data_IF_511098002159
#
_entry.id   IF_511098002159
#
_cell.length_a   1.000
_cell.length_b   1.000
_cell.length_c   1.000
_cell.angle_alpha   90.00
_cell.angle_beta   90.00
_cell.angle_gamma   90.00
#
_symmetry.space_group_name_H-M   'P 1'
#
loop_
_entity.id
_entity.type
_entity.pdbx_description
1 polymer ?
#
# COMPACT_ATOMS: atom_id res chain seq x y z
N UNK A 1 -12.04 11.06 4.47
CA UNK A 1 -10.86 10.80 3.61
C UNK A 1 -11.44 9.60 3.16
N UNK A 2 -10.50 9.01 1.85
CA UNK A 2 -10.84 7.82 1.36
C UNK A 2 -10.27 6.92 2.08
N UNK A 3 -11.19 5.81 3.01
CA UNK A 3 -10.44 4.55 3.83
C UNK A 3 -10.06 3.54 2.43
N UNK A 4 -8.76 3.29 2.47
CA UNK A 4 -8.13 2.80 1.67
C UNK A 4 -8.22 1.21 2.77
N UNK A 5 -9.51 0.44 2.55
CA UNK A 5 -9.34 -1.18 2.79
C UNK A 5 -8.67 -2.42 3.06
N UNK A 6 -7.76 -2.47 2.10
CA UNK A 6 -6.89 -3.08 1.30
C UNK A 6 -5.36 -2.82 1.70
N UNK A 7 -4.51 -3.59 1.90
CA UNK A 7 -3.14 -3.56 1.85
C UNK A 7 -2.73 -4.90 0.33
N UNK A 8 -1.07 -4.39 0.12
CA UNK A 8 -1.13 -5.30 -0.81
C UNK A 8 0.14 -6.30 -0.21
N UNK A 9 -0.34 -7.44 -0.75
CA UNK A 9 0.83 -8.58 -0.42
C UNK A 9 1.22 -9.45 -1.10
N UNK A 10 2.84 -9.91 -1.37
CA UNK A 10 3.53 -10.18 -2.57
C UNK A 10 2.57 -11.66 -2.58
N UNK A 11 2.03 -12.10 -3.30
CA UNK A 11 2.36 -13.42 -3.91
C UNK A 11 2.71 -14.68 -2.86
N UNK A 12 4.73 -14.32 -3.59
CA UNK A 12 6.02 -15.07 -2.85
C UNK A 12 5.94 -14.97 -0.93
N UNK A 13 5.16 -13.77 -0.69
CA UNK A 13 5.51 -13.78 1.00
C UNK A 13 6.39 -14.33 1.75
N UNK A 14 6.12 -15.98 1.75
CA UNK A 14 6.44 -17.40 2.55
C UNK A 14 8.21 -17.61 1.79
N UNK A 15 8.28 -16.98 0.38
CA UNK A 15 9.73 -17.46 -0.44
C UNK A 15 11.05 -16.17 0.58
N UNK A 16 9.98 -15.23 1.08
CA UNK A 16 11.01 -13.91 1.65
C UNK A 16 11.96 -14.60 2.61
N UNK A 17 12.99 -14.83 2.45
CA UNK A 17 14.19 -14.85 3.32
C UNK A 17 13.90 -15.34 5.19
N UNK A 18 13.54 -13.36 5.04
CA UNK A 18 13.33 -12.58 6.50
C UNK A 18 12.12 -13.68 6.69
N UNK A 19 11.20 -13.54 6.28
CA UNK A 19 9.95 -14.76 6.79
C UNK A 19 9.63 -15.92 6.76
N UNK A 20 10.51 -16.75 6.14
CA UNK A 20 11.36 -17.72 6.32
C UNK A 20 12.32 -18.22 7.41
N UNK A 21 12.50 -17.17 8.12
CA UNK A 21 13.71 -16.87 9.66
C UNK A 21 12.82 -16.89 10.57
N UNK A 22 11.67 -15.63 10.74
CA UNK A 22 10.57 -15.80 11.48
C UNK A 22 10.18 -17.18 11.64
N UNK A 23 9.37 -17.63 11.09
CA UNK A 23 8.46 -18.67 10.68
C UNK A 23 9.22 -20.00 11.41
N UNK A 24 10.78 -20.04 11.52
CA UNK A 24 11.61 -21.06 11.70
C UNK A 24 11.71 -20.75 13.51
N UNK A 25 11.30 -19.85 13.56
CA UNK A 25 11.22 -19.73 15.69
C UNK A 25 10.15 -20.64 16.13
N UNK A 26 10.17 -21.02 17.51
CA UNK A 26 9.29 -21.76 18.30
C UNK A 26 7.96 -21.07 18.22
N UNK A 27 8.01 -19.47 17.96
CA UNK A 27 6.74 -19.21 18.00
C UNK A 27 6.49 -18.38 16.73
N UNK A 28 6.92 -18.86 15.82
CA UNK A 28 7.15 -18.61 14.06
C UNK A 28 5.67 -17.57 13.65
N UNK A 29 4.65 -18.64 13.88
CA UNK A 29 3.58 -17.61 13.77
C UNK A 29 3.26 -16.46 14.07
N UNK A 30 3.34 -15.99 15.63
CA UNK A 30 3.08 -15.05 16.23
C UNK A 30 3.86 -14.06 15.38
N UNK A 31 5.60 -14.32 14.83
CA UNK A 31 5.94 -13.29 14.01
C UNK A 31 5.46 -12.62 12.77
N UNK A 32 5.02 -13.44 12.16
CA UNK A 32 4.16 -13.05 10.55
C UNK A 32 2.86 -12.94 10.73
N UNK A 33 1.99 -13.28 12.46
CA UNK A 33 0.47 -12.71 12.52
C UNK A 33 1.02 -10.99 13.22
N UNK A 34 1.72 -10.32 13.77
CA UNK A 34 2.28 -9.24 14.01
C UNK A 34 2.72 -8.59 12.89
N UNK A 35 3.54 -9.10 11.91
CA UNK A 35 3.91 -8.55 10.78
C UNK A 35 2.80 -8.04 9.84
N UNK A 36 1.50 -8.67 9.50
CA UNK A 36 0.63 -8.24 9.00
C UNK A 36 -0.45 -7.24 9.66
N UNK A 37 -0.14 -7.62 10.63
CA UNK A 37 -1.24 -6.39 11.53
C UNK A 37 -0.23 -4.97 11.52
N UNK A 38 0.80 -4.99 11.61
CA UNK A 38 1.63 -4.14 11.34
C UNK A 38 1.07 -3.25 9.96
N UNK A 39 1.73 -4.40 8.91
CA UNK A 39 1.00 -3.63 7.51
C UNK A 39 -0.37 -2.63 7.68
N UNK A 40 -1.07 -3.54 7.99
CA UNK A 40 -2.87 -3.26 8.26
C UNK A 40 -3.22 -1.85 9.03
N UNK A 41 -1.85 -2.28 10.67
CA UNK A 41 -1.64 -0.54 11.40
C UNK A 41 -1.16 0.49 10.35
N UNK A 42 -0.41 0.36 9.48
CA UNK A 42 0.13 1.13 8.65
C UNK A 42 -0.80 2.15 7.47
N UNK A 43 -1.09 1.13 7.24
CA UNK A 43 -2.50 2.01 5.97
C UNK A 43 -3.13 2.67 6.85
N UNK A 44 -3.89 1.69 8.02
CA UNK A 44 -4.53 3.06 8.86
C UNK A 44 -4.22 4.27 9.20
N UNK A 45 -2.65 4.37 9.83
CA UNK A 45 -2.12 5.45 9.92
C UNK A 45 -2.39 6.60 8.74
N UNK A 46 -2.25 5.46 7.73
CA UNK A 46 -1.83 6.74 6.72
C UNK A 46 -0.82 7.57 6.18
N UNK A 47 0.26 7.42 7.48
CA UNK A 47 1.49 7.75 7.16
C UNK A 47 2.75 7.58 6.55
N UNK A 48 2.85 7.12 5.46
CA UNK A 48 4.02 6.59 4.31
C UNK A 48 4.77 5.56 5.10
N UNK A 49 3.55 4.44 5.81
CA UNK A 49 4.06 3.62 6.74
C UNK A 49 4.77 3.63 8.09
N UNK A 50 4.42 4.88 8.67
CA UNK A 50 4.87 5.41 9.99
C UNK A 50 3.56 4.95 11.13
N UNK A 51 3.92 4.06 12.16
CA UNK A 51 3.24 3.54 13.10
C UNK A 51 2.70 4.73 14.48
N UNK A 52 1.65 5.41 14.23
CA UNK A 52 1.24 6.28 14.88
C UNK A 52 -0.16 6.76 15.11
N UNK A 53 -0.68 6.99 16.76
CA UNK A 53 -1.98 7.22 16.83
C UNK A 53 -1.84 8.51 17.09
N UNK A 54 -3.05 8.92 16.10
CA UNK A 54 -3.08 10.64 15.66
C UNK A 54 -1.63 10.98 15.62
N UNK A 55 -0.87 12.08 16.26
CA UNK A 55 0.29 12.39 16.07
C UNK A 55 1.55 11.85 16.61
N UNK A 56 1.18 10.66 17.76
CA UNK A 56 1.76 10.09 18.49
C UNK A 56 2.60 8.99 18.11
N UNK A 57 4.30 8.71 18.63
CA UNK A 57 4.62 7.24 17.99
C UNK A 57 4.01 6.54 18.82
N UNK A 58 3.30 4.83 18.43
CA UNK A 58 3.32 4.18 18.96
C UNK A 58 3.85 3.30 19.85
N UNK A 59 3.67 3.50 21.40
CA UNK A 59 4.80 3.20 22.30
C UNK A 59 4.10 1.32 22.40
N UNK A 60 5.49 0.82 23.05
CA UNK A 60 5.61 -0.95 23.30
C UNK A 60 3.79 -1.37 23.93
N UNK A 61 3.57 -0.55 25.11
CA UNK A 61 2.26 -0.67 25.67
C UNK A 61 1.43 -0.52 24.67
N UNK A 62 0.95 0.29 23.99
CA UNK A 62 -0.12 0.40 22.95
C UNK A 62 -0.05 -1.01 22.00
N UNK A 63 1.00 -0.98 21.31
CA UNK A 63 1.34 -2.51 20.59
C UNK A 63 1.17 -3.54 21.16
N UNK A 64 1.22 -3.52 22.46
CA UNK A 64 0.46 -4.46 23.36
C UNK A 64 -0.63 -4.90 23.48
N UNK A 65 -1.11 -3.99 24.02
CA UNK A 65 -2.90 -3.86 24.37
C UNK A 65 -3.24 -4.16 22.34
N UNK A 66 -3.16 -3.83 21.63
CA UNK A 66 -3.60 -3.93 20.19
C UNK A 66 -3.25 -5.05 19.29
N UNK A 67 -2.15 -5.98 19.91
CA UNK A 67 -1.49 -7.25 19.43
C UNK A 67 -2.00 -8.24 20.20
N UNK A 68 -2.99 -8.04 21.54
CA UNK A 68 -3.16 -8.63 22.62
C UNK A 68 -2.06 -9.73 23.09
N UNK A 69 -0.68 -9.19 23.07
CA UNK A 69 0.36 -9.94 23.49
C UNK A 69 1.19 -9.14 24.77
N UNK A 70 2.03 -9.91 25.51
CA UNK A 70 2.84 -8.74 26.54
C UNK A 70 3.91 -8.08 26.07
N UNK A 71 4.02 -7.19 27.03
CA UNK A 71 5.08 -5.83 26.67
C UNK A 71 6.67 -6.21 26.28
N UNK A 72 6.33 -7.82 27.43
CA UNK A 72 7.99 -7.94 26.94
C UNK A 72 8.09 -9.41 25.66
N UNK A 73 6.77 -9.44 25.13
CA UNK A 73 6.49 -9.92 23.99
C UNK A 73 6.81 -9.36 22.79
N UNK A 74 6.19 -8.17 23.17
CA UNK A 74 6.07 -7.24 22.22
C UNK A 74 7.13 -6.69 21.81
N UNK A 75 8.20 -5.80 22.73
CA UNK A 75 9.41 -5.63 22.63
C UNK A 75 10.28 -6.38 21.52
N UNK A 76 10.42 -7.89 22.47
CA UNK A 76 11.44 -9.03 21.29
C UNK A 76 11.26 -9.10 19.70
N UNK A 77 9.64 -8.85 19.54
CA UNK A 77 9.24 -9.39 18.33
C UNK A 77 9.33 -7.42 17.43
N UNK A 78 9.21 -6.79 18.31
CA UNK A 78 10.06 -5.06 17.18
C UNK A 78 11.20 -5.10 17.14
N UNK A 79 12.09 -5.64 18.10
CA UNK A 79 13.40 -5.97 17.91
C UNK A 79 13.88 -6.81 17.08
N UNK A 80 13.65 -7.67 16.85
CA UNK A 80 13.78 -8.91 15.58
C UNK A 80 13.46 -8.23 14.71
N UNK A 81 12.22 -7.64 14.22
CA UNK A 81 12.27 -6.61 12.97
C UNK A 81 12.74 -5.52 12.71
N UNK A 82 13.38 -4.98 13.91
CA UNK A 82 14.33 -3.75 13.76
C UNK A 82 15.45 -4.82 13.23
N UNK A 83 16.32 -5.69 13.96
CA UNK A 83 17.20 -6.53 13.72
C UNK A 83 17.25 -6.68 12.40
N UNK A 84 16.44 -7.41 11.53
CA UNK A 84 15.84 -7.92 10.06
C UNK A 84 16.01 -6.28 9.25
N UNK A 85 15.73 -5.64 9.66
CA UNK A 85 15.49 -4.16 8.64
C UNK A 85 13.78 -4.08 7.74
N UNK A 86 13.21 -4.82 8.77
CA UNK A 86 11.96 -4.89 8.55
C UNK A 86 11.17 -3.94 8.76
N UNK A 87 11.95 -3.18 9.82
CA UNK A 87 11.16 -1.58 10.40
C UNK A 87 12.11 -1.02 10.23
N UNK A 88 12.35 0.29 10.13
CA UNK A 88 13.29 1.48 10.46
C UNK A 88 12.48 2.17 11.89
N UNK A 89 13.69 3.19 12.90
CA UNK A 89 13.15 4.36 13.58
C UNK A 89 13.50 5.21 13.00
N UNK A 90 12.67 6.55 12.81
CA UNK A 90 12.35 8.29 12.23
C UNK A 90 11.99 8.59 13.43
N UNK A 91 12.64 9.32 14.07
CA UNK A 91 12.53 10.44 15.16
C UNK A 91 11.48 10.06 15.99
N UNK A 92 12.12 8.64 16.62
CA UNK A 92 11.28 7.68 17.57
C UNK A 92 9.83 7.00 17.37
N UNK A 93 9.83 7.36 16.20
CA UNK A 93 8.80 6.76 15.29
C UNK A 93 9.26 5.07 14.97
N UNK A 94 8.69 3.92 14.96
CA UNK A 94 8.82 3.25 14.42
C UNK A 94 7.95 3.08 12.46
N UNK A 95 8.28 2.75 12.05
CA UNK A 95 8.06 2.92 10.24
C UNK A 95 8.75 1.25 9.74
N UNK A 96 7.83 1.27 8.85
CA UNK A 96 8.25 -0.12 7.69
C UNK A 96 9.27 0.80 6.98
N UNK A 97 9.84 -0.32 6.59
CA UNK A 97 11.28 0.10 5.49
C UNK A 97 10.39 -0.23 4.38
N UNK A 98 11.07 0.62 3.15
CA UNK A 98 10.23 0.68 1.86
C UNK A 98 8.97 0.67 1.72
N UNK A 99 8.39 1.17 2.33
CA UNK A 99 6.61 1.19 2.37
C UNK A 99 6.17 1.87 1.24
N UNK A 100 6.36 2.88 0.78
CA UNK A 100 6.45 3.32 -0.52
C UNK A 100 7.03 1.78 -2.21
N UNK A 101 7.31 1.55 -1.70
CA UNK A 101 8.02 0.36 -2.74
C UNK A 101 7.15 -0.63 -2.99
N UNK A 102 6.40 -1.54 -1.43
CA UNK A 102 5.33 -2.27 -1.79
C UNK A 102 4.08 -2.16 -1.77
N UNK A 103 3.36 -0.82 -1.03
CA UNK A 103 2.11 -0.57 -1.22
C UNK A 103 2.41 1.22 -2.10
N UNK A 104 2.77 1.24 -2.76
CA UNK A 104 2.92 2.55 -3.92
C UNK A 104 1.16 1.97 -4.44
N UNK A 105 0.33 3.11 -4.74
CA UNK A 105 -0.99 3.02 -5.37
C UNK A 105 -0.71 2.73 -6.89
N UNK A 106 -0.89 1.77 -7.73
CA UNK A 106 -0.40 1.37 -8.81
C UNK A 106 -1.14 2.61 -9.82
N UNK A 107 -0.38 2.89 -11.12
CA UNK A 107 -0.90 3.95 -11.61
C UNK A 107 -2.35 3.60 -12.12
N UNK A 108 -2.72 2.05 -12.12
CA UNK A 108 -3.95 1.88 -12.39
C UNK A 108 -5.09 2.36 -11.23
N UNK A 109 -4.57 2.23 -10.04
CA UNK A 109 -5.43 2.50 -8.58
C UNK A 109 -5.52 3.88 -8.89
N UNK A 110 -4.98 5.12 -8.90
CA UNK A 110 -4.65 6.58 -9.12
C UNK A 110 -5.99 6.41 -10.06
N UNK A 111 -5.58 5.83 -11.70
CA UNK A 111 -6.62 6.16 -12.76
C UNK A 111 -7.94 5.85 -12.44
N UNK A 112 -8.33 4.48 -11.51
CA UNK A 112 -9.57 4.24 -10.84
C UNK A 112 -10.20 5.21 -9.97
N UNK A 113 -9.61 5.95 -9.05
CA UNK A 113 -9.78 6.87 -8.25
C UNK A 113 -9.95 8.12 -8.84
N UNK A 114 -9.48 8.54 -9.80
CA UNK A 114 -9.78 9.48 -10.80
C UNK A 114 -10.99 9.26 -11.25
N UNK A 115 -10.88 8.19 -12.26
CA UNK A 115 -11.87 8.14 -13.00
C UNK A 115 -13.41 7.92 -11.94
N UNK A 116 -13.35 7.38 -10.72
CA UNK A 116 -14.64 7.51 -9.98
C UNK A 116 -14.81 8.96 -9.61
N UNK A 117 -13.74 9.38 -9.16
CA UNK A 117 -13.95 11.02 -8.92
C UNK A 117 -14.70 12.10 -10.17
N UNK A 118 -13.82 11.39 -11.50
CA UNK A 118 -14.90 12.40 -12.52
C UNK A 118 -16.39 12.13 -12.76
N UNK A 119 -16.41 10.58 -12.61
CA UNK A 119 -18.13 10.43 -12.80
C UNK A 119 -18.82 10.97 -11.72
N UNK A 120 -18.48 11.30 -10.10
CA UNK A 120 -18.98 11.53 -9.21
C UNK A 120 -19.31 13.33 -9.63
N UNK A 121 -17.93 13.72 -9.78
CA UNK A 121 -18.49 15.56 -10.42
C UNK A 121 -19.69 15.79 -12.04
N UNK A 122 -19.35 14.51 -12.60
CA UNK A 122 -20.20 14.09 -13.87
C UNK A 122 -21.46 14.72 -13.07
N UNK A 123 -21.84 13.46 -12.03
CA UNK A 123 -23.82 13.15 -11.57
C UNK A 123 -23.94 14.51 -11.24
N UNK A 124 -22.63 14.99 -10.18
CA UNK A 124 -23.27 15.71 -9.28
C UNK A 124 -23.61 17.09 -10.46
N UNK A 125 -22.76 17.60 -11.48
CA UNK A 125 -22.99 18.38 -12.51
C UNK A 125 -24.28 18.46 -12.97
N UNK A 126 -24.25 16.96 -13.31
CA UNK A 126 -26.10 16.46 -14.27
C UNK A 126 -27.20 16.77 -13.09
N UNK A 127 -27.01 16.42 -11.62
CA UNK A 127 -27.64 16.43 -10.84
C UNK A 127 -28.24 18.03 -10.85
N UNK A 128 -27.60 19.09 -10.84
CA UNK A 128 -27.66 20.22 -10.83
C UNK A 128 -27.68 21.11 -11.72
N UNK A 129 -27.42 20.81 -13.00
CA UNK A 129 -28.29 21.12 -14.33
C UNK A 129 -29.66 20.70 -15.14
N UNK A 130 -29.91 19.39 -14.25
CA UNK A 130 -31.42 18.93 -14.26
C UNK A 130 -31.95 19.75 -13.32
N UNK A 131 -32.05 20.26 -12.45
CA UNK A 131 -32.27 21.14 -11.01
C UNK A 131 -32.60 22.54 -11.93
N UNK A 132 -31.84 23.09 -13.04
CA UNK A 132 -31.70 24.48 -13.35
C UNK A 132 -32.12 24.37 -15.12
N UNK A 133 -31.78 23.09 -16.24
CA UNK A 133 -32.84 23.18 -16.91
C UNK A 133 -33.50 21.87 -17.78
N UNK A 134 -34.76 22.09 -18.00
CA UNK A 134 -35.67 21.04 -18.69
C UNK A 134 -35.23 20.52 -20.21
N UNK A 135 -33.95 20.98 -21.00
CA UNK A 135 -33.40 20.37 -21.95
C UNK A 135 -32.00 19.38 -22.28
N UNK A 136 -32.24 18.38 -23.03
CA UNK A 136 -30.92 17.63 -23.22
C UNK A 136 -30.17 17.67 -24.11
N UNK A 137 -29.03 17.47 -24.39
CA UNK A 137 -28.02 17.69 -25.62
C UNK A 137 -27.24 17.08 -24.96
N UNK A 138 -26.53 15.37 -26.25
CA UNK A 138 -25.71 14.86 -26.23
C UNK A 138 -24.52 15.20 -27.46
N UNK A 139 -23.03 14.97 -26.96
CA UNK A 139 -22.09 15.35 -27.76
C UNK A 139 -20.80 14.27 -27.41
N UNK A 140 -20.43 13.83 -28.49
CA UNK A 140 -19.81 12.92 -28.99
C UNK A 140 -18.05 12.44 -28.22
N UNK A 141 -18.10 11.66 -27.87
CA UNK A 141 -16.61 10.78 -27.04
C UNK A 141 -15.69 9.98 -27.81
N UNK A 142 -16.14 9.36 -29.22
CA UNK A 142 -15.09 8.66 -30.04
C UNK A 142 -13.63 8.95 -30.31
N UNK A 143 -12.99 10.30 -30.47
CA UNK A 143 -12.11 10.37 -30.25
C UNK A 143 -10.88 10.74 -29.26
N UNK A 144 -11.26 10.15 -28.12
CA UNK A 144 -10.05 10.45 -27.16
C UNK A 144 -9.73 8.73 -26.93
N UNK A 145 -10.06 8.20 -27.43
CA UNK A 145 -9.96 6.47 -26.76
C UNK A 145 -8.37 6.33 -28.04
N UNK A 146 -8.75 6.63 -29.27
CA UNK A 146 -7.79 6.15 -30.56
C UNK A 146 -6.21 7.15 -29.84
N UNK A 147 -6.43 7.88 -29.01
CA UNK A 147 -5.13 8.56 -28.78
C UNK A 147 -4.24 7.71 -27.63
N UNK A 148 -5.16 7.22 -26.37
CA UNK A 148 -4.78 6.52 -25.32
C UNK A 148 -3.99 5.07 -25.86
N UNK A 149 -4.57 4.61 -26.43
CA UNK A 149 -4.23 3.03 -27.15
C UNK A 149 -2.72 3.34 -27.58
N UNK A 150 -2.03 4.05 -28.12
CA UNK A 150 -0.69 4.54 -28.36
C UNK A 150 0.37 4.83 -27.21
N UNK A 151 -0.29 5.40 -26.06
CA UNK A 151 0.57 5.88 -25.12
C UNK A 151 0.48 4.71 -24.41
N UNK A 152 -0.10 3.32 -24.28
CA UNK A 152 -0.23 2.56 -23.28
C UNK A 152 0.69 1.72 -23.93
N UNK A 153 1.15 1.44 -25.47
CA UNK A 153 1.66 0.30 -25.54
C UNK A 153 3.52 0.71 -25.88
N UNK A 154 3.96 2.37 -25.49
CA UNK A 154 5.26 2.28 -25.63
C UNK A 154 5.90 2.47 -24.42
N UNK A 155 4.54 2.63 -23.33
CA UNK A 155 5.35 2.57 -22.01
C UNK A 155 5.30 1.00 -21.39
N UNK A 156 4.60 0.24 -21.94
CA UNK A 156 4.74 -1.45 -22.05
C UNK A 156 6.48 -1.60 -22.30
N UNK A 157 6.90 -1.13 -23.01
CA UNK A 157 7.88 -1.36 -23.96
C UNK A 157 9.53 -0.79 -23.05
N UNK A 158 9.18 0.34 -22.50
CA UNK A 158 9.84 0.77 -21.58
C UNK A 158 10.01 0.29 -19.81
N UNK A 159 9.12 -0.23 -19.37
CA UNK A 159 8.78 -1.02 -18.06
C UNK A 159 9.70 -2.30 -18.29
N UNK A 160 9.62 -2.82 -19.49
CA UNK A 160 10.54 -4.41 -19.21
C UNK A 160 11.70 -4.21 -19.62
N UNK A 161 12.52 -2.82 -20.16
CA UNK A 161 13.88 -2.48 -20.12
C UNK A 161 13.99 -2.06 -18.75
N UNK A 162 13.85 -1.39 -17.76
CA UNK A 162 14.19 -1.12 -16.44
C UNK A 162 13.95 -2.52 -15.82
N UNK A 163 12.66 -3.40 -15.27
CA UNK A 163 13.50 -4.29 -14.60
C UNK A 163 14.20 -5.70 -14.73
N UNK A 164 14.88 -5.34 -15.73
CA UNK A 164 16.24 -5.81 -15.87
C UNK A 164 17.60 -5.34 -14.96
N UNK A 165 17.16 -3.99 -14.78
CA UNK A 165 18.85 -3.44 -13.94
C UNK A 165 18.58 -3.36 -12.68
N UNK A 166 16.96 -2.90 -12.25
CA UNK A 166 16.97 -2.48 -10.83
C UNK A 166 16.81 -3.01 -9.29
N UNK A 167 16.28 -4.60 -9.55
CA UNK A 167 16.02 -5.28 -8.72
C UNK A 167 16.71 -6.09 -7.67
N UNK A 168 16.88 -5.14 -6.76
CA UNK A 168 17.54 -5.69 -5.50
C UNK A 168 17.05 -7.14 -4.86
N UNK A 169 16.48 -7.47 -5.34
CA UNK A 169 16.48 -9.56 -5.06
C UNK A 169 16.82 -9.44 -6.24
N UNK A 170 17.64 -10.83 -6.14
CA UNK A 170 18.53 -11.45 -7.74
C UNK A 170 17.37 -12.04 -8.54
N UNK A 171 16.77 -11.57 -9.26
CA UNK A 171 15.89 -12.77 -10.48
C UNK A 171 16.87 -13.53 -10.64
N UNK A 172 16.54 -14.85 -10.41
CA UNK A 172 17.12 -15.90 -11.55
C UNK A 172 16.24 -16.74 -12.00
N UNK A 173 16.51 -16.65 -13.54
CA UNK A 173 15.80 -17.01 -14.41
C UNK A 173 15.79 -18.46 -14.26
N UNK A 174 14.69 -19.43 -14.42
CA UNK A 174 14.53 -20.78 -14.45
C UNK A 174 15.35 -21.83 -15.79
#
# INVERSE_FOLDING_TARGET
MYDIQWFKVEKNIFYNRKIQLLLGYKDGDTYLRVWIQLLSLAVECNDNGRLVIGNNPISIKEFSKIMGKSSKKMSKILDKFLELEMLKKEDEVLAIKNWNKYQSFDRQETYQINNRERQRRFSEKKKKEHEKTNVSLTLDNATEEKREEKITKEIRKEENIREEEDSGFREYKL
#
